data_IF_363664930495
#
_entry.id   IF_363664930495
#
_cell.length_a   1.000
_cell.length_b   1.000
_cell.length_c   1.000
_cell.angle_alpha   90.00
_cell.angle_beta   90.00
_cell.angle_gamma   90.00
#
_symmetry.space_group_name_H-M   'P 1'
#
loop_
_entity.id
_entity.type
_entity.pdbx_description
1 polymer ?
#
# COMPACT_ATOMS: atom_id res chain seq x y z
N UNK A 1 -21.63 -14.63 -9.31
CA UNK A 1 -20.19 -14.19 -9.43
C UNK A 1 -19.60 -13.89 -7.98
N UNK A 2 -18.70 -15.55 -7.93
CA UNK A 2 -17.97 -15.02 -6.69
C UNK A 2 -16.87 -13.86 -6.54
N UNK A 3 -17.55 -12.72 -5.80
CA UNK A 3 -16.50 -11.92 -5.95
C UNK A 3 -15.39 -12.03 -4.97
N UNK A 4 -15.28 -12.32 -3.82
CA UNK A 4 -14.21 -13.27 -3.15
C UNK A 4 -13.20 -13.38 -3.89
N UNK A 5 -13.24 -14.56 -4.83
CA UNK A 5 -12.62 -15.43 -5.65
C UNK A 5 -11.85 -14.41 -6.28
N UNK A 6 -12.34 -13.03 -7.34
CA UNK A 6 -11.94 -12.35 -8.32
C UNK A 6 -10.93 -11.48 -7.33
N UNK A 7 -11.49 -11.18 -5.88
CA UNK A 7 -10.64 -10.27 -5.26
C UNK A 7 -9.18 -11.29 -5.32
N UNK A 8 -9.20 -12.47 -4.39
CA UNK A 8 -8.19 -13.32 -4.66
C UNK A 8 -7.22 -13.49 -5.60
N UNK A 9 -7.41 -13.47 -6.91
CA UNK A 9 -7.15 -13.44 -8.27
C UNK A 9 -5.96 -12.46 -8.32
N UNK A 10 -6.59 -11.48 -8.07
CA UNK A 10 -6.14 -10.11 -8.29
C UNK A 10 -5.06 -9.97 -6.94
N UNK A 11 -4.96 -10.52 -6.04
CA UNK A 11 -4.23 -10.41 -4.93
C UNK A 11 -3.12 -11.20 -5.22
N UNK A 12 -3.63 -12.31 -5.70
CA UNK A 12 -2.31 -13.44 -6.17
C UNK A 12 -1.48 -13.22 -7.17
N UNK A 13 -2.22 -12.36 -8.04
CA UNK A 13 -1.71 -11.32 -9.09
C UNK A 13 -0.62 -10.83 -8.79
N UNK A 14 -1.07 -9.79 -7.70
CA UNK A 14 -0.14 -8.62 -7.50
C UNK A 14 1.33 -8.85 -6.21
N UNK A 15 0.94 -10.47 -5.88
CA UNK A 15 2.41 -10.96 -5.27
C UNK A 15 3.02 -11.58 -6.53
N UNK A 16 2.78 -12.12 -7.11
CA UNK A 16 3.34 -12.73 -8.24
C UNK A 16 4.69 -11.80 -9.13
N UNK A 17 3.02 -10.74 -9.25
CA UNK A 17 4.04 -9.20 -9.89
C UNK A 17 5.15 -8.45 -9.43
N UNK A 18 5.01 -8.27 -8.27
CA UNK A 18 6.34 -7.88 -7.17
C UNK A 18 7.33 -9.19 -7.60
N UNK A 19 7.20 -10.53 -6.71
CA UNK A 19 8.35 -11.25 -6.65
C UNK A 19 9.05 -11.59 -8.34
N UNK A 20 8.15 -11.04 -9.52
CA UNK A 20 8.59 -11.67 -10.69
C UNK A 20 9.42 -9.99 -10.65
N UNK A 21 8.83 -8.95 -10.43
CA UNK A 21 9.43 -7.89 -11.02
C UNK A 21 10.77 -7.23 -10.07
N UNK A 22 10.69 -7.92 -9.05
CA UNK A 22 12.09 -7.23 -8.40
C UNK A 22 13.09 -8.17 -8.18
N UNK A 23 13.29 -9.09 -8.87
CA UNK A 23 14.18 -10.61 -9.32
C UNK A 23 15.54 -9.47 -9.85
N UNK A 24 15.37 -9.14 -11.25
CA UNK A 24 16.39 -8.09 -11.63
C UNK A 24 17.14 -6.71 -10.37
N UNK A 25 16.49 -6.05 -10.43
CA UNK A 25 16.74 -5.21 -9.08
C UNK A 25 17.64 -5.52 -8.29
N UNK A 26 17.00 -6.83 -7.05
CA UNK A 26 17.63 -7.42 -6.08
C UNK A 26 18.68 -8.04 -6.58
N UNK A 27 19.52 -8.87 -7.97
CA UNK A 27 20.28 -8.89 -8.76
C UNK A 27 21.04 -7.98 -8.87
N UNK A 28 20.97 -7.22 -9.54
CA UNK A 28 21.83 -5.85 -9.86
C UNK A 28 22.58 -5.24 -7.97
N UNK A 29 21.63 -5.10 -7.41
CA UNK A 29 22.11 -4.64 -6.09
C UNK A 29 23.04 -5.61 -5.42
N UNK A 30 22.97 -6.46 -5.25
CA UNK A 30 23.54 -8.45 -4.97
C UNK A 30 24.49 -8.00 -5.73
N UNK A 31 24.90 -7.96 -6.88
CA UNK A 31 26.14 -8.21 -7.43
C UNK A 31 26.81 -7.18 -7.71
N UNK A 32 26.01 -6.18 -7.22
CA UNK A 32 27.32 -5.00 -6.96
C UNK A 32 27.97 -5.41 -5.54
N UNK A 33 27.01 -5.26 -4.49
CA UNK A 33 27.45 -5.60 -3.23
C UNK A 33 29.07 -6.70 -2.78
N UNK A 34 28.73 -7.74 -3.79
CA UNK A 34 28.97 -9.04 -3.65
C UNK A 34 30.06 -8.72 -4.28
N UNK A 35 30.56 -8.00 -5.59
CA UNK A 35 31.48 -7.52 -6.53
C UNK A 35 31.31 -8.47 -7.79
N UNK A 36 30.44 -8.89 -7.95
CA UNK A 36 30.21 -10.16 -9.13
C UNK A 36 29.78 -9.58 -10.31
N UNK A 37 30.36 -10.37 -11.69
CA UNK A 37 29.96 -9.47 -12.90
C UNK A 37 28.43 -9.33 -12.99
N UNK A 38 28.41 -8.18 -13.97
CA UNK A 38 29.37 -7.37 -14.62
C UNK A 38 29.91 -6.57 -13.66
N UNK A 39 29.69 -6.67 -12.35
CA UNK A 39 30.75 -5.48 -11.41
C UNK A 39 31.81 -5.67 -10.81
N UNK A 40 32.57 -6.67 -11.22
CA UNK A 40 33.81 -7.53 -10.86
C UNK A 40 34.86 -6.87 -10.95
N UNK A 41 34.79 -6.14 -12.10
CA UNK A 41 36.14 -4.81 -12.77
C UNK A 41 35.42 -3.35 -12.65
N UNK A 42 35.69 -2.49 -11.48
CA UNK A 42 35.18 -1.32 -11.64
C UNK A 42 36.09 -0.46 -11.96
N UNK A 43 35.61 0.46 -12.54
CA UNK A 43 36.80 1.70 -13.24
C UNK A 43 37.19 2.17 -12.22
N UNK A 44 38.80 2.55 -12.76
CA UNK A 44 39.56 3.59 -11.62
C UNK A 44 38.49 4.99 -11.21
N UNK A 45 38.70 5.41 -9.70
CA UNK A 45 38.30 5.89 -9.90
C UNK A 45 38.71 6.88 -8.55
N UNK A 46 39.47 8.54 -8.23
CA UNK A 46 39.95 9.04 -7.39
C UNK A 46 39.09 10.36 -6.58
N UNK A 47 37.70 10.06 -6.86
CA UNK A 47 36.61 10.67 -6.04
C UNK A 47 36.02 10.34 -4.85
N UNK A 48 36.46 8.96 -4.57
CA UNK A 48 36.26 8.13 -2.90
C UNK A 48 35.09 7.63 -2.81
N UNK A 49 33.87 7.74 -4.33
CA UNK A 49 32.55 7.35 -4.29
C UNK A 49 32.83 5.73 -4.75
N UNK A 50 31.80 5.01 -4.03
CA UNK A 50 31.48 3.83 -4.37
C UNK A 50 31.96 3.23 -5.92
N UNK A 51 32.22 2.79 -6.31
CA UNK A 51 32.14 2.19 -7.47
C UNK A 51 30.36 1.31 -7.97
N UNK A 52 29.92 1.73 -9.34
CA UNK A 52 28.73 1.74 -9.52
C UNK A 52 27.62 2.12 -8.29
N UNK A 53 27.91 3.03 -7.58
CA UNK A 53 26.38 3.61 -6.83
C UNK A 53 25.51 3.96 -7.58
N UNK A 54 25.21 4.43 -8.43
CA UNK A 54 24.42 4.88 -10.17
C UNK A 54 23.52 4.09 -9.82
N UNK A 55 24.51 2.58 -10.50
CA UNK A 55 23.44 1.68 -10.79
C UNK A 55 22.89 1.03 -9.43
N UNK A 56 23.81 1.00 -8.32
CA UNK A 56 23.13 0.61 -7.03
C UNK A 56 21.74 1.35 -6.93
N UNK A 57 21.96 2.82 -6.79
CA UNK A 57 21.06 3.53 -6.60
C UNK A 57 19.59 3.46 -7.39
N UNK A 58 19.65 3.28 -8.74
CA UNK A 58 18.64 3.30 -10.12
C UNK A 58 17.84 1.62 -9.68
N UNK A 59 18.54 0.84 -9.49
CA UNK A 59 18.14 -0.50 -8.86
C UNK A 59 17.39 -0.02 -7.36
N UNK A 60 17.70 0.17 -6.55
CA UNK A 60 16.83 0.75 -5.12
C UNK A 60 15.72 1.44 -5.72
N UNK A 61 16.11 2.24 -6.19
CA UNK A 61 14.81 3.63 -6.37
C UNK A 61 13.74 2.37 -7.46
N UNK A 62 13.71 1.52 -8.37
CA UNK A 62 13.49 0.60 -8.70
C UNK A 62 12.53 -0.08 -8.00
N UNK A 63 12.96 -0.97 -7.04
CA UNK A 63 12.50 -1.37 -5.76
C UNK A 63 11.04 -0.69 -5.47
N UNK A 64 11.43 0.54 -4.89
CA UNK A 64 10.56 1.42 -4.54
C UNK A 64 9.36 1.47 -5.45
N UNK A 65 9.41 2.23 -6.16
CA UNK A 65 8.29 2.32 -7.16
C UNK A 65 7.94 1.13 -7.39
N UNK A 66 8.07 -0.26 -7.95
CA UNK A 66 7.51 -1.04 -7.81
C UNK A 66 6.34 -1.42 -6.64
N UNK A 67 7.13 -1.45 -5.16
CA UNK A 67 5.87 -1.47 -4.37
C UNK A 67 5.31 -0.39 -4.33
N UNK A 68 5.15 0.78 -4.24
CA UNK A 68 4.35 2.12 -4.89
C UNK A 68 2.93 1.32 -5.70
N UNK A 69 3.82 0.53 -6.71
CA UNK A 69 2.98 0.34 -7.73
C UNK A 69 1.98 -0.79 -7.62
N UNK A 70 2.35 -1.44 -6.37
CA UNK A 70 1.71 -2.70 -6.30
C UNK A 70 0.46 -2.33 -5.44
N UNK A 71 0.91 -0.98 -4.65
CA UNK A 71 -0.81 -0.54 -3.94
C UNK A 71 -1.25 0.20 -4.65
N UNK A 72 -0.46 0.82 -5.70
CA UNK A 72 -1.54 1.65 -6.82
C UNK A 72 -2.39 0.41 -7.59
N UNK A 73 -2.07 -0.85 -7.50
CA UNK A 73 -3.20 -2.07 -7.89
C UNK A 73 -4.15 -2.54 -6.85
N UNK A 74 -3.86 -2.92 -5.78
CA UNK A 74 -4.13 -3.21 -4.69
C UNK A 74 -5.27 -2.40 -4.28
N UNK A 75 -5.35 -0.84 -4.09
CA UNK A 75 -6.08 0.18 -3.26
C UNK A 75 -7.24 -0.08 -4.27
N UNK A 76 -7.32 -0.10 -5.28
CA UNK A 76 -8.89 -0.05 -6.51
C UNK A 76 -9.06 -1.54 -6.74
N UNK A 77 -8.74 -2.58 -6.95
CA UNK A 77 -8.57 -3.91 -6.43
C UNK A 77 -9.74 -4.05 -5.51
N UNK A 78 -9.52 -3.78 -4.79
CA UNK A 78 -10.25 -3.63 -2.56
C UNK A 78 -11.48 -2.83 -2.93
N UNK A 79 -11.16 -1.24 -3.43
CA UNK A 79 -12.38 -0.50 -4.16
C UNK A 79 -13.47 -1.15 -4.85
N UNK A 80 -13.00 -2.22 -5.84
CA UNK A 80 -13.82 -2.88 -7.04
C UNK A 80 -14.52 -4.20 -6.33
N UNK A 81 -13.94 -4.77 -5.30
CA UNK A 81 -14.29 -5.67 -4.43
C UNK A 81 -15.38 -5.06 -3.80
N UNK A 82 -15.58 -3.86 -3.10
CA UNK A 82 -16.63 -3.03 -2.70
C UNK A 82 -17.91 -2.92 -3.56
N UNK A 83 -17.51 -2.27 -4.22
CA UNK A 83 -18.40 -1.12 -5.58
C UNK A 83 -19.30 -3.04 -6.04
N UNK A 84 -18.37 -3.96 -6.49
CA UNK A 84 -18.95 -5.32 -6.51
C UNK A 84 -20.48 -5.59 -5.57
N UNK A 85 -19.76 -5.48 -4.79
CA UNK A 85 -20.89 -6.22 -3.71
C UNK A 85 -22.14 -5.29 -3.10
N UNK A 86 -22.01 -3.86 -3.15
CA UNK A 86 -22.76 -3.02 -3.08
C UNK A 86 -23.97 -2.66 -4.38
N UNK A 87 -23.61 -3.40 -5.42
CA UNK A 87 -24.29 -3.40 -7.02
C UNK A 87 -25.02 -4.84 -6.17
N UNK A 88 -24.30 -6.01 -6.07
CA UNK A 88 -25.27 -7.45 -5.64
C UNK A 88 -25.93 -7.47 -4.44
N UNK A 89 -26.06 -6.81 -3.14
CA UNK A 89 -27.19 -6.58 -2.18
C UNK A 89 -27.55 -5.47 -2.63
N UNK A 90 -27.76 -4.43 -3.75
CA UNK A 90 -28.32 -3.55 -3.95
C UNK A 90 -28.59 -2.64 -3.01
N UNK A 91 -27.50 -2.16 -2.35
CA UNK A 91 -27.38 -0.94 -1.51
C UNK A 91 -27.56 0.63 -2.31
N UNK A 92 -29.26 1.15 -1.65
CA UNK A 92 -29.32 2.71 -2.43
C UNK A 92 -29.08 3.52 -1.24
N UNK A 93 -28.08 4.93 -2.54
CA UNK A 93 -27.89 5.68 -1.36
C UNK A 93 -29.10 7.12 -1.98
N UNK A 94 -28.96 7.94 -0.99
CA UNK A 94 -29.90 8.75 -0.97
C UNK A 94 -28.97 10.02 -1.39
N UNK A 95 -29.43 11.17 -1.85
CA UNK A 95 -29.38 12.24 -2.09
C UNK A 95 -28.08 12.71 -1.31
N UNK A 96 -26.82 12.91 -1.84
CA UNK A 96 -25.65 13.52 -0.97
C UNK A 96 -25.30 12.48 0.85
N UNK A 97 -25.87 11.29 0.72
CA UNK A 97 -25.49 10.45 1.40
C UNK A 97 -24.03 9.25 1.31
N UNK A 98 -23.79 9.81 0.10
CA UNK A 98 -22.84 8.63 -0.22
C UNK A 98 -21.19 9.65 -0.27
N UNK A 99 -21.81 11.05 -0.60
CA UNK A 99 -20.42 12.05 -0.19
C UNK A 99 -20.15 12.01 1.10
N UNK A 100 -21.21 12.02 1.88
CA UNK A 100 -21.00 12.34 3.78
C UNK A 100 -20.23 10.84 4.12
N UNK A 101 -20.47 9.92 3.54
CA UNK A 101 -19.90 8.53 4.01
C UNK A 101 -18.35 8.42 3.74
N UNK A 102 -18.34 9.25 2.27
CA UNK A 102 -16.86 8.49 1.33
C UNK A 102 -15.66 10.18 1.83
N UNK A 103 -16.12 10.81 2.77
CA UNK A 103 -15.40 11.48 3.25
C UNK A 103 -13.88 12.14 3.75
N UNK A 104 -13.58 10.64 4.29
CA UNK A 104 -13.26 9.87 5.21
C UNK A 104 -12.10 8.71 4.82
N UNK A 105 -12.34 8.95 2.71
CA UNK A 105 -11.65 7.76 2.34
C UNK A 105 -12.89 6.96 2.32
N UNK A 106 -12.35 6.08 1.40
CA UNK A 106 -13.53 4.82 0.52
C UNK A 106 -13.54 3.62 1.31
N UNK A 107 -12.47 3.30 2.03
CA UNK A 107 -12.52 2.35 3.11
C UNK A 107 -13.23 2.83 3.77
N UNK A 108 -13.33 3.36 4.64
CA UNK A 108 -14.29 4.14 6.20
C UNK A 108 -15.48 4.59 5.01
N UNK A 109 -16.17 4.88 4.41
CA UNK A 109 -17.58 4.84 3.46
C UNK A 109 -18.08 3.52 3.11
N UNK A 110 -17.38 2.89 2.74
CA UNK A 110 -17.88 1.46 2.74
C UNK A 110 -17.70 0.59 4.10
N UNK A 111 -17.01 0.69 4.87
CA UNK A 111 -17.25 0.00 6.23
C UNK A 111 -18.36 0.38 7.05
N UNK A 112 -18.26 1.61 7.15
CA UNK A 112 -19.85 2.14 7.68
C UNK A 112 -20.95 2.30 6.80
N UNK A 113 -21.00 1.61 5.51
CA UNK A 113 -22.27 1.15 4.78
C UNK A 113 -22.68 -0.08 5.06
N UNK A 114 -21.10 -1.11 5.35
CA UNK A 114 -22.18 -2.38 5.24
C UNK A 114 -22.20 -2.72 6.83
N UNK A 115 -21.66 -2.02 7.88
CA UNK A 115 -22.06 -2.19 9.18
C UNK A 115 -23.61 -1.75 9.10
N UNK A 116 -23.95 -0.62 8.81
CA UNK A 116 -25.28 0.20 9.10
C UNK A 116 -26.37 -1.37 8.19
N UNK A 117 -25.75 -1.92 6.86
CA UNK A 117 -26.81 -2.46 6.26
C UNK A 117 -26.82 -3.81 6.70
N UNK A 118 -25.63 -4.61 7.12
CA UNK A 118 -25.68 -5.67 7.69
C UNK A 118 -25.85 -5.72 9.22
N UNK A 119 -25.78 -4.80 9.87
CA UNK A 119 -26.14 -4.80 11.29
C UNK A 119 -25.07 -5.69 11.81
N UNK A 120 -23.47 -5.58 11.49
CA UNK A 120 -22.41 -5.93 11.78
C UNK A 120 -21.85 -4.47 12.54
N UNK A 121 -20.52 -5.02 13.85
CA UNK A 121 -19.89 -4.45 14.07
C UNK A 121 -18.02 -4.28 13.49
N UNK A 122 -17.83 -3.13 13.38
CA UNK A 122 -15.92 -3.49 12.58
C UNK A 122 -15.19 -3.70 13.75
N UNK A 123 -15.84 -3.56 14.86
CA UNK A 123 -15.17 -4.24 15.99
C UNK A 123 -14.75 -5.64 16.05
N UNK A 124 -16.03 -6.36 15.20
CA UNK A 124 -14.99 -7.74 15.43
C UNK A 124 -14.65 -8.45 13.82
N UNK A 125 -13.78 -6.67 13.14
CA UNK A 125 -13.50 -7.35 12.19
C UNK A 125 -12.07 -7.97 12.23
N UNK A 126 -11.64 -8.85 11.95
CA UNK A 126 -10.03 -9.12 12.34
C UNK A 126 -9.09 -8.50 11.23
N UNK A 127 -9.70 -7.93 10.22
CA UNK A 127 -8.42 -7.10 9.81
C UNK A 127 -7.71 -6.08 10.42
N UNK A 128 -6.66 -5.11 10.58
CA UNK A 128 -6.55 -3.99 10.85
C UNK A 128 -6.81 -3.06 9.68
N UNK A 129 -7.75 -2.32 10.06
CA UNK A 129 -8.33 -1.64 9.33
C UNK A 129 -7.49 -0.05 8.85
N UNK A 130 -6.79 0.17 10.22
CA UNK A 130 -5.84 1.11 10.19
C UNK A 130 -4.65 0.65 9.19
N UNK A 131 -4.40 0.23 8.91
CA UNK A 131 -3.78 -0.48 8.11
C UNK A 131 -3.98 -0.56 6.28
N UNK A 132 -5.60 -1.13 6.61
CA UNK A 132 -5.98 -1.03 5.26
C UNK A 132 -6.45 0.42 4.71
N UNK A 133 -6.49 1.54 5.59
CA UNK A 133 -6.57 2.62 5.43
C UNK A 133 -5.47 3.23 4.44
N UNK A 134 -4.31 2.97 5.07
CA UNK A 134 -2.74 3.95 4.66
C UNK A 134 -2.39 3.17 3.78
N UNK A 135 -2.31 1.90 2.87
CA UNK A 135 -2.54 1.59 1.72
C UNK A 135 -3.38 2.60 0.96
N UNK A 136 -4.33 2.92 1.05
CA UNK A 136 -4.98 4.10 0.51
C UNK A 136 -4.24 5.66 0.23
N UNK A 137 -4.21 5.88 1.42
CA UNK A 137 -2.96 6.87 1.96
C UNK A 137 -1.90 7.18 0.89
N UNK A 138 -0.88 6.03 1.16
CA UNK A 138 0.56 5.67 0.28
C UNK A 138 0.02 5.64 -1.23
N UNK A 139 -0.74 5.38 -1.48
CA UNK A 139 -0.93 5.11 -2.65
C UNK A 139 -1.17 6.25 -3.56
N UNK A 140 -2.33 7.36 -2.80
CA UNK A 140 -2.40 8.45 -3.52
C UNK A 140 -1.38 9.61 -3.16
N UNK A 141 -0.15 9.16 -2.29
CA UNK A 141 0.91 10.09 -2.88
C UNK A 141 1.81 9.59 -4.03
N UNK A 142 1.74 8.82 -3.83
CA UNK A 142 2.71 8.16 -5.28
C UNK A 142 1.62 8.40 -6.69
N UNK A 143 0.21 9.02 -6.52
CA UNK A 143 0.00 9.38 -7.75
C UNK A 143 -0.33 11.25 -7.72
N UNK A 144 0.17 11.99 -6.78
CA UNK A 144 0.33 13.38 -6.22
C UNK A 144 1.71 13.45 -6.36
N UNK A 145 3.11 13.28 -6.95
CA UNK A 145 4.43 13.85 -6.22
C UNK A 145 4.39 15.25 -6.66
N UNK A 146 5.72 15.28 -5.87
CA UNK A 146 5.23 17.11 -5.56
C UNK A 146 6.10 17.98 -6.47
N UNK A 147 7.57 16.55 -6.63
CA UNK A 147 8.42 17.39 -7.73
C UNK A 147 8.95 16.76 -8.79
N UNK A 148 9.05 17.15 -10.04
CA UNK A 148 9.72 16.02 -11.12
C UNK A 148 10.96 15.74 -11.09
N UNK A 149 11.98 16.12 -10.02
CA UNK A 149 13.37 15.94 -10.23
C UNK A 149 13.76 14.70 -8.88
N UNK A 150 12.69 13.79 -8.36
CA UNK A 150 12.85 13.13 -7.40
C UNK A 150 11.73 11.96 -8.09
N UNK A 151 11.86 10.76 -7.66
CA UNK A 151 10.90 9.50 -7.54
C UNK A 151 10.59 9.59 -6.07
N UNK A 152 10.78 9.88 -5.02
CA UNK A 152 10.69 9.96 -4.04
C UNK A 152 9.07 10.06 -3.16
N UNK A 153 8.56 9.15 -2.59
CA UNK A 153 7.43 10.16 -2.54
C UNK A 153 7.20 9.99 -0.86
N UNK A 154 7.17 11.40 -0.25
CA UNK A 154 6.91 11.21 1.49
C UNK A 154 5.77 11.07 1.54
N UNK A 155 5.48 10.68 3.26
CA UNK A 155 4.04 10.96 3.76
C UNK A 155 4.17 12.40 4.28
N UNK A 156 2.50 12.06 4.04
CA UNK A 156 1.71 13.82 4.24
C UNK A 156 1.84 14.00 5.92
N UNK A 157 1.94 15.23 6.04
CA UNK A 157 2.04 15.66 7.48
C UNK A 157 0.61 15.62 8.26
N UNK A 158 -0.50 14.97 7.46
CA UNK A 158 -2.08 14.75 7.71
C UNK A 158 -2.07 13.47 8.55
N UNK A 159 -1.35 12.51 7.14
CA UNK A 159 -0.83 11.38 7.67
C UNK A 159 -0.12 10.76 9.48
N UNK A 160 0.78 11.60 9.03
CA UNK A 160 1.71 11.56 10.81
C UNK A 160 0.79 12.11 11.55
N UNK A 161 0.18 12.86 11.94
CA UNK A 161 -0.64 13.64 12.98
C UNK A 161 -2.02 12.30 13.56
N UNK A 162 -2.16 11.90 12.20
CA UNK A 162 -3.75 10.94 12.18
C UNK A 162 -2.92 9.07 12.84
N UNK A 163 -1.99 8.91 12.30
CA UNK A 163 -1.05 7.77 12.71
C UNK A 163 -0.45 7.75 13.80
N UNK A 164 -0.47 6.97 14.27
CA UNK A 164 0.73 6.73 15.58
C UNK A 164 2.23 5.80 14.76
N UNK A 165 1.75 5.18 13.95
CA UNK A 165 2.85 4.94 13.10
C UNK A 165 2.55 4.66 11.92
N UNK A 166 3.40 4.67 11.13
CA UNK A 166 3.51 4.88 9.35
C UNK A 166 4.13 3.51 8.90
N UNK A 167 3.07 2.52 8.64
CA UNK A 167 3.42 1.26 7.98
C UNK A 167 4.61 1.13 7.01
N UNK A 168 4.09 2.36 6.21
CA UNK A 168 5.04 2.00 4.60
C UNK A 168 6.13 3.09 5.38
N UNK A 169 6.71 2.38 5.80
CA UNK A 169 8.44 3.84 6.51
C UNK A 169 9.33 2.46 5.78
N UNK A 170 10.34 2.92 5.57
CA UNK A 170 11.52 1.72 5.69
C UNK A 170 12.47 2.25 7.30
N UNK A 171 13.40 0.86 7.41
CA UNK A 171 13.91 0.72 8.75
C UNK A 171 15.03 1.88 8.87
N UNK A 172 15.04 2.01 7.70
CA UNK A 172 16.29 3.31 8.13
C UNK A 172 15.89 4.78 8.82
N UNK A 173 14.49 4.99 7.75
CA UNK A 173 13.70 6.14 8.00
C UNK A 173 13.53 5.93 9.78
N UNK A 174 12.54 4.72 10.26
CA UNK A 174 12.06 4.17 11.46
C UNK A 174 13.04 4.55 12.76
N UNK A 175 14.83 4.05 12.17
CA UNK A 175 15.76 4.10 13.13
C UNK A 175 15.90 5.53 13.26
N UNK A 176 15.92 6.76 12.46
CA UNK A 176 16.23 8.15 12.23
C UNK A 176 15.44 8.58 13.58
N UNK A 177 13.43 7.95 13.14
CA UNK A 177 12.55 9.03 13.95
C UNK A 177 12.03 8.47 15.14
N UNK A 178 12.45 9.25 16.54
CA UNK A 178 11.46 9.16 17.14
C UNK A 178 10.16 9.17 17.14
N UNK A 179 9.15 8.47 17.99
CA UNK A 179 7.75 9.03 17.57
C UNK A 179 7.30 10.51 18.07
N UNK A 180 8.64 10.79 19.11
CA UNK A 180 8.29 12.32 19.60
C UNK A 180 8.78 13.50 18.23
N UNK A 181 9.65 13.03 17.49
CA UNK A 181 10.11 13.05 16.12
C UNK A 181 8.69 13.93 15.03
N UNK A 182 8.60 12.11 14.53
CA UNK A 182 7.65 12.51 13.60
C UNK A 182 6.43 13.51 13.56
N UNK A 183 6.12 14.30 14.40
CA UNK A 183 4.92 15.34 14.42
C UNK A 183 5.79 16.60 14.39
N UNK A 184 7.10 17.07 14.42
CA UNK A 184 8.04 18.32 14.19
C UNK A 184 8.61 18.33 13.31
N UNK A 185 8.65 17.30 12.70
CA UNK A 185 9.51 17.67 11.20
C UNK A 185 8.66 18.28 9.72
N UNK A 186 9.21 19.63 9.75
CA UNK A 186 9.03 19.94 8.79
C UNK A 186 10.26 20.18 7.33
N UNK A 187 10.99 19.26 7.92
CA UNK A 187 11.97 19.48 6.60
C UNK A 187 12.23 17.87 6.47
N UNK A 188 12.33 16.75 7.14
CA UNK A 188 12.40 15.78 6.85
C UNK A 188 11.60 14.79 6.95
N UNK A 189 11.02 14.56 5.96
CA UNK A 189 9.55 14.03 6.17
C UNK A 189 9.85 12.33 5.31
N UNK A 190 9.58 11.44 6.34
CA UNK A 190 10.15 9.76 6.33
C UNK A 190 9.16 9.20 4.61
N UNK A 191 10.52 8.40 3.57
CA UNK A 191 9.46 8.14 2.43
C UNK A 191 8.15 7.28 2.80
N UNK A 192 7.53 7.25 1.87
CA UNK A 192 6.55 6.23 1.46
C UNK A 192 7.42 4.97 1.10
N UNK A 193 7.87 3.85 1.91
CA UNK A 193 8.88 2.57 1.64
C UNK A 193 7.64 1.93 1.85
N UNK A 194 7.77 0.77 0.69
CA UNK A 194 7.12 -0.33 0.59
C UNK A 194 7.69 -2.04 0.08
N UNK A 195 8.40 -2.19 1.46
CA UNK A 195 9.29 -3.39 0.71
C UNK A 195 8.08 -4.90 0.94
N UNK A 196 8.86 -6.07 0.40
CA UNK A 196 7.82 -7.10 0.02
C UNK A 196 7.03 -7.40 1.37
N UNK A 197 7.88 -7.40 2.22
CA UNK A 197 6.51 -7.87 3.63
C UNK A 197 5.70 -6.93 3.90
N UNK A 198 6.42 -5.74 4.10
CA UNK A 198 5.05 -4.48 3.88
C UNK A 198 4.20 -4.69 3.11
N UNK A 199 4.29 -5.16 2.04
CA UNK A 199 2.81 -5.34 1.01
C UNK A 199 2.19 -6.38 1.26
N UNK A 200 3.03 -8.29 1.34
CA UNK A 200 2.48 -8.99 1.50
C UNK A 200 1.34 -9.24 2.93
N UNK A 201 1.88 -8.17 3.90
CA UNK A 201 1.19 -7.80 5.27
C UNK A 201 0.15 -6.96 4.71
N UNK A 202 0.13 -6.13 3.91
CA UNK A 202 -1.03 -4.91 3.54
C UNK A 202 -1.99 -5.90 2.79
N UNK A 203 -1.98 -6.52 1.99
CA UNK A 203 -2.44 -7.67 1.09
C UNK A 203 -3.40 -8.60 1.87
N UNK A 204 -2.55 -9.22 2.80
CA UNK A 204 -3.30 -10.14 3.68
C UNK A 204 -4.36 -9.33 4.76
N UNK A 205 -3.75 -8.36 5.22
CA UNK A 205 -5.22 -7.62 5.97
C UNK A 205 -5.84 -7.01 4.70
N UNK A 206 -6.12 -6.95 3.78
CA UNK A 206 -7.28 -6.74 2.92
C UNK A 206 -7.69 -8.06 2.57
N UNK A 207 -7.21 -9.08 2.41
CA UNK A 207 -7.72 -10.51 2.56
C UNK A 207 -8.95 -10.84 3.66
N UNK A 208 -7.83 -10.73 4.51
CA UNK A 208 -9.08 -10.68 6.15
C UNK A 208 -10.13 -9.46 6.08
N UNK A 209 -10.29 -8.75 5.54
CA UNK A 209 -11.26 -8.25 5.68
C UNK A 209 -12.52 -8.23 4.33
N UNK A 210 -11.92 -8.82 3.38
CA UNK A 210 -12.49 -9.09 2.34
C UNK A 210 -13.00 -10.49 2.67
N UNK A 211 -12.42 -11.41 3.47
CA UNK A 211 -12.82 -12.02 3.95
C UNK A 211 -14.44 -12.41 4.89
N UNK A 212 -14.09 -11.90 5.95
CA UNK A 212 -15.10 -11.23 7.10
C UNK A 212 -16.27 -10.70 5.99
N UNK A 213 -16.19 -9.33 5.41
CA UNK A 213 -17.31 -9.28 4.79
C UNK A 213 -18.24 -9.78 3.76
N UNK A 214 -17.58 -10.69 3.13
CA UNK A 214 -17.94 -11.75 2.40
C UNK A 214 -19.09 -12.83 3.11
N UNK A 215 -18.44 -13.11 3.68
CA UNK A 215 -18.80 -13.92 4.95
C UNK A 215 -20.44 -13.09 5.54
N UNK A 216 -20.64 -12.29 5.41
CA UNK A 216 -22.10 -11.32 5.94
C UNK A 216 -22.95 -11.15 4.52
N UNK A 217 -22.04 -10.83 3.56
CA UNK A 217 -22.32 -10.09 2.21
C UNK A 217 -23.08 -11.05 1.58
N UNK A 218 -22.62 -12.89 1.20
CA UNK A 218 -23.10 -13.64 1.20
C UNK A 218 -24.85 -13.87 1.37
N UNK A 219 -24.73 -14.16 3.10
CA UNK A 219 -25.40 -14.43 3.68
C UNK A 219 -27.15 -13.41 3.33
N UNK A 220 -26.28 -11.54 3.46
CA UNK A 220 -27.47 -10.69 3.00
C UNK A 220 -28.01 -10.73 1.93
N UNK A 221 -27.35 -11.53 0.85
CA UNK A 221 -27.60 -11.69 -0.74
C UNK A 221 -28.72 -12.91 -0.71
N UNK A 222 -28.85 -13.50 -0.14
CA UNK A 222 -29.58 -14.95 -0.11
C UNK A 222 -30.86 -14.82 0.51
N UNK A 223 -31.10 -13.54 1.98
CA UNK A 223 -32.14 -13.22 2.51
C UNK A 223 -33.26 -12.36 1.64
N UNK A 224 -32.68 -11.84 0.77
CA UNK A 224 -33.73 -11.10 -0.30
C UNK A 224 -34.66 -11.95 -1.29
#
# INVERSE_FOLDING_TARGET
MDVLHFFRERTRFIRQFYDTAAGPFDGIMKAIEDGLPPFDNPPYSEDGEPAYLVEWLEASEGLEVLGRTCLSMLSPSLLLFFRTWEKQIGVKWENGERKKAFQKGFVEGYISCYEQVLRISRRDCPANLGLVEQITLARNRDQHPEEITSMRVNHSKADREKHTSLFFMSEQDRSMFSDADLANLSFLSPAVHVSRDQLYAAIEETEKLADWLDSHLIKARWKR
#
